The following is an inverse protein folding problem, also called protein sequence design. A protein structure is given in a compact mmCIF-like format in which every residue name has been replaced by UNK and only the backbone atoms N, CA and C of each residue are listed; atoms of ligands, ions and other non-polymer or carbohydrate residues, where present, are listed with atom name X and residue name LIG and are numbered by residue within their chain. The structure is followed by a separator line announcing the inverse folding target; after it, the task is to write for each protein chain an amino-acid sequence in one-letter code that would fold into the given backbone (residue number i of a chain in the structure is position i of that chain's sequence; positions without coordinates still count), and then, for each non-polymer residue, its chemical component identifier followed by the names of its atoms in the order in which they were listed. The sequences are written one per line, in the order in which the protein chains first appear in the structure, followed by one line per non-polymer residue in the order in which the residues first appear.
data_IF_468374883238
#
_entry.id   IF_468374883238
#
_cell.length_a   1.000
_cell.length_b   1.000
_cell.length_c   1.000
_cell.angle_alpha   90.00
_cell.angle_beta   90.00
_cell.angle_gamma   90.00
#
_symmetry.space_group_name_H-M   'P 1'
#
loop_
_entity.id
_entity.type
_entity.pdbx_description
1 polymer ?
#
# COMPACT_ATOMS: atom_id res chain seq x y z
N UNK A 1 1.25 15.04 -8.74
CA UNK A 1 -0.38 15.94 -9.01
C UNK A 1 -0.68 16.22 -7.78
N UNK A 2 -1.37 17.51 -7.26
CA UNK A 2 -1.74 17.75 -5.72
C UNK A 2 -3.14 16.67 -5.49
N UNK A 3 -4.03 16.14 -6.32
CA UNK A 3 -5.05 15.27 -6.33
C UNK A 3 -4.52 13.43 -6.15
N UNK A 4 -3.17 13.50 -6.17
CA UNK A 4 -2.48 12.11 -6.01
C UNK A 4 -2.96 11.57 -4.63
N UNK A 5 -3.15 10.40 -4.42
CA UNK A 5 -3.22 9.26 -3.38
C UNK A 5 -1.87 9.11 -3.01
N UNK A 6 -1.08 8.77 -1.71
CA UNK A 6 -0.07 8.99 -1.43
C UNK A 6 -0.55 7.89 -0.38
N UNK A 7 0.11 6.71 -0.31
CA UNK A 7 0.32 5.63 0.98
C UNK A 7 1.87 5.76 1.55
N UNK A 8 1.37 6.40 2.81
CA UNK A 8 2.96 6.54 3.68
C UNK A 8 3.15 4.87 4.17
N UNK A 9 4.38 4.85 3.69
CA UNK A 9 4.50 3.32 4.07
C UNK A 9 6.24 2.99 4.84
N UNK A 10 6.33 2.16 5.50
CA UNK A 10 7.30 1.75 6.18
C UNK A 10 8.94 1.12 6.04
N UNK A 11 9.56 1.57 5.66
CA UNK A 11 10.26 0.88 5.33
C UNK A 11 11.88 0.02 7.01
N UNK A 12 11.53 -1.11 7.48
CA UNK A 12 11.94 -1.86 8.26
C UNK A 12 13.52 -2.06 8.40
N UNK A 13 13.71 -2.35 7.29
CA UNK A 13 15.36 -2.23 6.53
C UNK A 13 16.17 -1.84 5.68
N UNK A 14 17.48 -1.74 5.89
CA UNK A 14 18.33 -1.45 4.58
C UNK A 14 17.99 -2.68 3.63
N UNK A 15 17.67 -3.58 3.75
CA UNK A 15 17.65 -4.62 2.44
C UNK A 15 15.87 -4.24 2.22
N UNK A 16 15.05 -4.12 2.66
CA UNK A 16 13.77 -3.40 1.82
C UNK A 16 13.95 -2.51 1.09
N UNK A 17 14.73 -1.39 1.34
CA UNK A 17 15.34 -0.24 0.78
C UNK A 17 16.32 -0.47 -0.67
N UNK A 18 16.66 -1.64 -0.05
CA UNK A 18 17.54 -2.20 -1.77
C UNK A 18 16.73 -2.95 -2.63
N UNK A 19 15.75 -3.68 -2.14
CA UNK A 19 14.92 -4.16 -3.06
C UNK A 19 14.21 -3.35 -3.99
N UNK A 20 13.59 -2.23 -2.93
CA UNK A 20 12.18 -1.02 -3.60
C UNK A 20 13.63 -0.04 -4.26
N UNK A 21 14.72 -0.38 -4.75
CA UNK A 21 16.14 0.81 -5.46
C UNK A 21 16.38 0.06 -6.31
N UNK A 22 16.56 -1.44 -6.33
CA UNK A 22 17.24 -1.96 -7.35
C UNK A 22 16.42 -3.01 -7.88
N UNK A 23 15.30 -3.29 -7.54
CA UNK A 23 14.60 -4.72 -7.70
C UNK A 23 13.22 -3.67 -8.29
N UNK A 24 12.55 -2.62 -8.00
CA UNK A 24 11.58 -1.94 -8.10
C UNK A 24 10.16 -2.73 -7.54
N UNK A 25 10.49 -2.88 -6.39
CA UNK A 25 9.15 -3.23 -5.74
C UNK A 25 9.34 -3.53 -4.36
N UNK A 26 8.00 -3.27 -3.44
CA UNK A 26 8.13 -3.14 -2.25
C UNK A 26 7.20 -4.16 -1.65
N UNK A 27 6.85 -5.05 -0.34
CA UNK A 27 6.55 -5.72 -0.03
C UNK A 27 5.27 -5.31 1.32
N UNK A 28 4.48 -5.69 1.38
CA UNK A 28 3.61 -5.03 2.78
C UNK A 28 2.86 -6.84 2.94
N UNK A 29 3.28 -7.57 4.54
CA UNK A 29 2.73 -8.31 4.82
C UNK A 29 0.86 -8.68 4.70
N UNK A 30 -0.20 -9.14 4.27
CA UNK A 30 -1.29 -8.67 4.07
C UNK A 30 -1.51 -8.94 5.49
N UNK A 31 -1.96 -9.40 6.70
CA UNK A 31 -2.54 -9.40 8.04
C UNK A 31 -2.05 -7.93 8.64
N UNK A 32 -1.27 -6.87 8.01
CA UNK A 32 -0.88 -5.86 8.22
C UNK A 32 -1.02 -4.80 7.29
N UNK A 33 -1.22 -4.95 6.09
CA UNK A 33 -1.48 -3.97 5.26
C UNK A 33 -2.82 -3.62 5.50
N UNK A 34 -2.48 -2.22 4.75
CA UNK A 34 -3.63 -0.97 4.72
C UNK A 34 -5.00 -1.65 3.71
N UNK A 35 -6.03 -1.04 4.04
CA UNK A 35 -7.46 -1.71 3.39
C UNK A 35 -7.33 -1.46 1.86
N UNK A 36 -6.42 -0.20 1.43
CA UNK A 36 -6.63 0.08 -0.29
C UNK A 36 -5.13 0.02 -0.40
N UNK A 37 -4.48 -0.93 -1.37
CA UNK A 37 -3.27 -0.67 -1.91
C UNK A 37 -3.50 0.00 -3.40
N UNK A 38 -4.74 0.30 -3.63
CA UNK A 38 -4.63 0.74 -5.33
C UNK A 38 -4.81 2.42 -4.95
N UNK A 39 -3.51 2.86 -4.79
CA UNK A 39 -2.93 4.51 -4.82
C UNK A 39 -2.19 4.84 -5.80
N UNK A 40 -1.51 6.40 -6.01
CA UNK A 40 -0.46 6.46 -7.05
C UNK A 40 0.50 6.32 -6.16
N UNK A 41 0.79 6.68 -5.61
CA UNK A 41 2.57 6.83 -4.79
C UNK A 41 2.35 5.78 -3.68
N UNK A 42 4.11 5.62 -3.22
CA UNK A 42 4.71 5.50 -2.01
C UNK A 42 5.07 6.31 -1.33
N UNK A 43 4.98 6.06 -0.11
CA UNK A 43 6.22 7.46 0.62
C UNK A 43 6.89 6.67 1.64
N UNK A 44 8.01 6.48 1.60
CA UNK A 44 8.90 5.79 2.48
C UNK A 44 9.44 6.56 3.81
N UNK A 45 9.07 6.11 4.93
CA UNK A 45 8.84 6.19 6.09
C UNK A 45 10.57 5.61 6.38
N UNK A 46 11.51 6.15 6.67
CA UNK A 46 12.86 5.35 7.12
C UNK A 46 13.03 5.14 8.57
N UNK A 47 13.24 3.90 9.52
CA UNK A 47 13.16 3.40 10.41
C UNK A 47 14.20 3.64 11.13
N UNK A 48 14.62 3.82 12.09
CA UNK A 48 15.30 3.46 13.26
C UNK A 48 16.97 2.57 12.59
N UNK A 49 16.57 2.00 11.65
CA UNK A 49 17.40 0.96 10.81
C UNK A 49 18.31 1.76 9.76
N UNK A 50 17.90 2.88 9.80
CA UNK A 50 18.76 3.69 9.02
C UNK A 50 19.71 4.99 9.31
N UNK A 51 19.94 4.24 10.69
CA UNK A 51 20.70 5.08 11.50
C UNK A 51 20.75 6.32 11.96
N UNK A 52 21.24 7.57 12.30
CA UNK A 52 20.85 9.01 13.12
C UNK A 52 20.41 9.79 11.84
N UNK A 53 21.65 9.92 10.78
CA UNK A 53 21.34 10.85 9.92
C UNK A 53 20.09 10.60 9.13
N UNK A 54 19.43 9.29 8.99
CA UNK A 54 18.81 9.26 7.66
C UNK A 54 17.23 8.55 8.57
N UNK A 55 17.39 8.26 9.40
CA UNK A 55 15.98 7.68 10.41
C UNK A 55 15.03 8.55 10.99
N UNK A 56 13.60 8.35 10.88
CA UNK A 56 12.54 9.19 11.22
C UNK A 56 12.30 10.54 10.13
N UNK A 57 12.37 10.11 8.89
CA UNK A 57 11.96 11.02 7.97
C UNK A 57 11.47 9.95 6.71
N UNK A 58 10.65 10.88 5.82
CA UNK A 58 10.48 10.48 4.28
C UNK A 58 11.36 11.22 3.30
N UNK A 59 12.03 10.34 3.04
CA UNK A 59 13.45 11.10 2.26
C UNK A 59 12.70 10.40 0.69
N UNK A 60 11.85 9.30 -0.07
CA UNK A 60 11.97 8.94 -1.24
C UNK A 60 10.26 8.52 -1.15
N UNK A 61 9.94 8.97 -2.86
CA UNK A 61 8.97 8.28 -2.90
C UNK A 61 8.99 7.47 -4.30
N UNK A 62 7.80 6.67 -4.62
CA UNK A 62 8.11 5.89 -6.02
C UNK A 62 6.53 5.90 -6.39
N UNK A 63 6.38 5.92 -7.33
CA UNK A 63 5.01 5.55 -8.16
C UNK A 63 4.83 4.35 -8.02
N UNK A 64 3.40 3.96 -8.36
CA UNK A 64 2.83 2.35 -7.94
C UNK A 64 2.37 2.26 -9.25
N UNK A 65 3.02 0.82 -9.84
CA UNK A 65 2.74 0.18 -11.07
C UNK A 65 1.67 -0.76 -11.11
N UNK A 66 2.14 -1.57 -9.68
CA UNK A 66 0.90 -2.77 -9.84
C UNK A 66 1.20 -3.03 -8.69
N UNK A 67 0.33 -3.97 -8.80
CA UNK A 67 0.39 -5.03 -7.10
C UNK A 67 0.02 -6.62 -7.18
N UNK A 68 0.58 -7.17 -6.59
CA UNK A 68 -0.15 -8.94 -6.59
C UNK A 68 0.09 -9.25 -5.14
N UNK A 69 -0.49 -10.63 -5.03
CA UNK A 69 -0.36 -11.00 -3.55
C UNK A 69 0.19 -12.76 -3.98
N UNK A 70 0.83 -12.64 -3.24
CA UNK A 70 2.40 -13.63 -3.29
C UNK A 70 2.60 -14.13 -1.91
N UNK A 71 2.77 -15.58 -1.97
CA UNK A 71 3.93 -15.93 -0.88
C UNK A 71 5.00 -15.35 -0.30
N UNK A 72 5.35 -15.52 1.27
CA UNK A 72 6.71 -14.63 1.43
C UNK A 72 8.00 -15.66 0.97
N UNK A 73 7.54 -16.97 0.67
CA UNK A 73 9.01 -17.69 0.17
C UNK A 73 8.70 -17.40 -1.26
N UNK A 74 8.13 -17.37 -2.13
CA UNK A 74 7.78 -16.96 -3.42
C UNK A 74 8.33 -15.52 -3.85
N UNK A 75 8.31 -14.77 -2.94
CA UNK A 75 9.12 -13.79 -2.85
C UNK A 75 10.74 -13.31 -2.36
N UNK A 76 10.93 -14.35 -1.67
CA UNK A 76 12.19 -13.99 -0.58
C UNK A 76 12.68 -15.61 -0.70
N UNK A 77 13.61 -16.10 -2.03
CA UNK A 77 13.88 -17.14 -2.20
C UNK A 77 14.79 -17.71 -1.59
N UNK A 78 15.65 -16.30 -1.39
CA UNK A 78 16.91 -17.60 -0.53
C UNK A 78 16.39 -17.79 1.04
N UNK A 79 15.26 -17.57 1.92
CA UNK A 79 15.10 -17.75 3.38
C UNK A 79 13.51 -18.20 2.87
N UNK A 80 13.38 -20.16 1.99
CA UNK A 80 12.62 -20.76 2.02
C UNK A 80 11.90 -21.28 3.51
N UNK A 81 12.80 -21.65 3.89
CA UNK A 81 12.60 -22.00 6.06
C UNK A 81 12.28 -20.80 6.76
N UNK A 82 12.22 -19.60 6.54
CA UNK A 82 11.88 -18.49 7.67
C UNK A 82 10.39 -18.83 7.90
N UNK A 83 10.19 -18.77 9.05
CA UNK A 83 9.03 -18.79 9.85
C UNK A 83 7.99 -18.06 9.35
N UNK A 84 7.34 -17.29 8.66
CA UNK A 84 6.40 -16.64 7.74
C UNK A 84 6.86 -17.25 6.69
N UNK A 85 7.55 -18.01 5.97
CA UNK A 85 7.43 -18.52 4.46
C UNK A 85 6.28 -19.04 3.66
N UNK A 86 4.99 -19.34 4.57
CA UNK A 86 3.90 -19.40 3.99
C UNK A 86 2.53 -18.01 4.71
N UNK A 87 3.40 -16.88 4.91
CA UNK A 87 2.16 -15.63 4.70
C UNK A 87 2.20 -15.14 3.63
N UNK A 88 0.94 -14.52 3.25
CA UNK A 88 1.05 -13.93 2.07
C UNK A 88 1.16 -12.57 2.22
N UNK A 89 1.67 -11.91 1.34
CA UNK A 89 1.55 -10.73 1.48
C UNK A 89 1.69 -9.81 -0.31
N UNK A 90 1.15 -8.70 0.24
CA UNK A 90 1.60 -7.59 -1.49
C UNK A 90 2.88 -7.24 -1.89
N UNK A 91 3.35 -7.64 -3.03
CA UNK A 91 4.10 -7.09 -3.63
C UNK A 91 3.62 -6.08 -4.63
N UNK A 92 4.23 -4.58 -4.09
CA UNK A 92 3.88 -3.61 -5.19
C UNK A 92 5.33 -3.41 -5.79
N UNK A 93 4.70 -3.29 -7.32
CA UNK A 93 5.52 -2.92 -8.18
C UNK A 93 5.39 -1.34 -8.34
N UNK A 94 6.96 -0.34 -8.52
CA UNK A 94 7.04 0.72 -8.13
C UNK A 94 8.07 0.89 -9.51
N UNK A 95 7.57 2.36 -9.68
CA UNK A 95 8.52 3.20 -10.10
C UNK A 95 10.03 3.72 -9.70
N UNK A 96 11.02 4.16 -10.08
CA UNK A 96 12.49 4.37 -9.87
C UNK A 96 12.34 5.67 -8.58
N UNK A 97 13.00 4.77 -7.53
CA UNK A 97 12.68 5.73 -6.28
C UNK A 97 13.30 7.22 -6.70
N UNK A 98 12.38 8.53 -6.48
CA UNK A 98 12.38 10.09 -6.53
C UNK A 98 12.73 10.14 -5.21
N UNK A 99 14.18 10.62 -4.85
CA UNK A 99 14.37 11.47 -3.54
C UNK A 99 13.97 12.41 -3.33
N UNK A 100 12.99 13.40 -2.28
CA UNK A 100 12.64 14.38 -2.11
C UNK A 100 14.27 15.34 -1.75
N UNK A 101 14.13 16.48 -2.20
CA UNK A 101 15.02 17.37 -2.23
C UNK A 101 14.73 17.72 -0.61
N UNK A 102 13.64 17.91 0.37
CA UNK A 102 13.79 18.10 1.59
C UNK A 102 12.82 17.10 1.96
N UNK A 103 13.83 15.87 2.74
CA UNK A 103 12.89 14.92 3.60
C UNK A 103 11.90 15.95 4.48
N UNK A 104 11.07 14.64 4.75
CA UNK A 104 10.17 15.09 5.82
C UNK A 104 10.03 14.25 6.91
N UNK A 105 10.70 15.10 7.98
CA UNK A 105 11.03 14.60 9.02
C UNK A 105 9.99 14.53 10.23
N UNK A 106 9.94 13.36 11.39
CA UNK A 106 8.99 13.38 12.48
C UNK A 106 9.27 14.11 13.25
N UNK A 107 8.67 15.18 14.37
CA UNK A 107 8.97 15.63 15.23
C UNK A 107 9.13 14.83 16.66
N UNK A 108 8.47 14.08 16.98
CA UNK A 108 7.96 13.35 18.13
C UNK A 108 7.77 11.65 18.14
N UNK A 109 7.32 11.39 16.34
CA UNK A 109 6.83 10.07 16.43
C UNK A 109 7.44 8.95 15.89
N UNK A 110 8.26 7.93 16.97
CA UNK A 110 9.31 7.37 15.93
C UNK A 110 8.78 5.97 16.07
N UNK A 111 7.31 6.04 15.91
CA UNK A 111 6.73 4.64 15.47
C UNK A 111 5.29 5.25 14.89
N UNK A 112 5.24 4.79 13.26
CA UNK A 112 3.87 5.12 12.55
C UNK A 112 3.35 3.81 11.99
N UNK A 113 2.55 4.44 12.21
CA UNK A 113 1.51 3.01 10.77
C UNK A 113 1.35 3.40 9.42
N UNK A 114 0.74 2.56 8.96
CA UNK A 114 0.69 2.94 7.00
C UNK A 114 -0.62 3.84 7.00
N UNK A 115 -0.44 5.33 6.94
CA UNK A 115 -1.85 6.01 6.62
C UNK A 115 -1.65 6.48 5.01
N UNK A 116 -2.82 7.07 5.11
CA UNK A 116 -2.99 7.79 3.80
C UNK A 116 -2.69 9.39 3.67
N UNK A 117 -2.44 9.71 2.76
CA UNK A 117 -2.25 11.75 2.36
C UNK A 117 -2.52 11.60 0.95
N UNK A 118 -2.72 13.30 0.35
CA UNK A 118 -2.97 13.77 -0.88
C UNK A 118 -1.18 14.36 -1.29
N UNK A 119 -1.18 14.61 -2.59
CA UNK A 119 0.08 15.02 -3.29
C UNK A 119 -0.10 16.56 -2.65
N UNK A 120 -1.66 17.35 -2.74
CA UNK A 120 -1.60 18.61 -1.80
C UNK A 120 -0.88 18.69 -0.21
N UNK A 121 -1.30 17.79 0.48
CA UNK A 121 -0.78 17.65 1.78
C UNK A 121 1.03 17.59 1.32
N UNK A 122 1.34 16.91 0.88
CA UNK A 122 2.79 16.46 0.58
C UNK A 122 3.67 17.13 0.24
N UNK A 123 2.98 18.45 -0.94
CA UNK A 123 3.93 19.85 -1.25
C UNK A 123 4.61 20.43 0.04
N UNK A 124 3.24 20.69 0.73
CA UNK A 124 3.51 21.49 1.61
C UNK A 124 4.25 21.39 2.93
N UNK A 125 3.96 20.20 3.13
CA UNK A 125 4.48 19.14 4.46
C UNK A 125 6.11 19.63 4.54
N UNK A 126 6.17 20.06 6.18
CA UNK A 126 7.83 20.44 6.77
C UNK A 126 7.85 19.08 7.51
N UNK A 127 6.84 18.29 8.44
CA UNK A 127 7.11 17.20 9.19
C UNK A 127 5.62 16.24 9.04
N UNK A 128 6.03 15.19 9.79
CA UNK A 128 5.19 14.07 8.94
C UNK A 128 3.85 14.21 9.83
N UNK A 129 3.63 15.05 11.09
CA UNK A 129 2.12 15.86 11.26
C UNK A 129 1.38 16.38 10.20
N UNK A 130 2.16 17.17 9.42
CA UNK A 130 1.75 17.89 8.48
C UNK A 130 0.56 16.84 7.29
N UNK A 131 1.09 15.71 6.92
CA UNK A 131 0.52 14.54 6.24
C UNK A 131 -0.69 14.31 6.90
N UNK A 132 -0.89 14.40 8.04
CA UNK A 132 -2.08 13.79 8.57
C UNK A 132 -3.31 14.49 8.27
N UNK A 133 -4.51 14.20 7.40
CA UNK A 133 -5.59 15.09 7.13
C UNK A 133 -6.68 14.94 8.38
N UNK A 134 -6.67 16.64 9.04
CA UNK A 134 -7.41 16.27 10.30
C UNK A 134 -8.84 16.84 9.89
N UNK A 135 -9.28 17.41 8.77
CA UNK A 135 -10.46 17.82 8.60
C UNK A 135 -11.27 16.82 8.44
N UNK A 136 -12.70 16.73 8.85
CA UNK A 136 -13.34 16.16 8.86
C UNK A 136 -13.73 15.41 7.41
N UNK A 137 -14.18 16.56 6.68
CA UNK A 137 -14.68 16.66 4.90
C UNK A 137 -13.34 16.33 4.22
N UNK A 138 -12.19 16.39 4.71
CA UNK A 138 -11.12 16.25 3.52
C UNK A 138 -10.99 14.79 4.11
N UNK A 139 -11.36 14.19 5.19
CA UNK A 139 -10.92 12.98 5.32
C UNK A 139 -12.21 11.86 4.31
N UNK A 140 -13.32 12.85 4.57
CA UNK A 140 -14.29 12.18 3.76
C UNK A 140 -14.42 12.20 2.57
N UNK A 141 -13.55 12.98 1.69
CA UNK A 141 -13.48 12.84 0.68
C UNK A 141 -12.08 12.11 -0.23
N UNK A 142 -11.29 12.03 1.16
CA UNK A 142 -9.95 10.65 0.72
C UNK A 142 -11.09 9.30 0.54
N UNK A 143 -11.37 9.23 1.57
CA UNK A 143 -12.53 7.59 1.86
C UNK A 143 -12.79 7.46 0.67
N UNK A 144 -14.03 8.34 0.45
CA UNK A 144 -14.86 8.03 -0.91
C UNK A 144 -13.68 7.80 -2.11
N UNK A 145 -12.57 8.99 -2.46
CA UNK A 145 -11.98 8.40 -3.47
C UNK A 145 -11.30 7.07 -3.24
N UNK A 146 -10.67 6.38 -1.92
CA UNK A 146 -10.16 5.39 -1.94
C UNK A 146 -11.16 4.19 -2.35
N UNK A 147 -12.35 3.93 -1.32
CA UNK A 147 -13.55 3.38 -2.02
C UNK A 147 -14.04 2.98 -3.39
N UNK A 148 -13.79 4.22 -4.16
CA UNK A 148 -14.12 3.93 -5.73
C UNK A 148 -12.72 3.30 -6.13
N UNK A 149 -11.61 3.93 -5.40
CA UNK A 149 -10.43 3.07 -6.27
C UNK A 149 -10.04 1.92 -6.13
N UNK A 150 -10.95 1.21 -4.73
CA UNK A 150 -11.02 -0.28 -4.27
C UNK A 150 -11.95 -1.05 -5.26
N UNK A 151 -13.53 -0.51 -5.35
CA UNK A 151 -14.49 -0.89 -6.31
C UNK A 151 -13.99 -1.20 -7.93
N UNK A 152 -13.27 -0.47 -8.52
CA UNK A 152 -12.62 -0.93 -9.94
C UNK A 152 -12.02 -1.62 -9.96
N UNK A 153 -11.11 -1.66 -8.70
CA UNK A 153 -9.67 -2.99 -8.93
C UNK A 153 -10.25 -4.21 -8.94
N UNK A 154 -11.12 -4.35 -7.34
CA UNK A 154 -12.47 -5.56 -7.85
C UNK A 154 -12.58 -5.82 -9.16
N UNK A 155 -13.55 -4.33 -9.61
CA UNK A 155 -14.14 -5.22 -11.32
C UNK A 155 -12.91 -5.76 -12.00
N UNK A 156 -11.87 -5.10 -12.51
CA UNK A 156 -10.87 -5.21 -13.32
C UNK A 156 -10.68 -6.90 -12.82
N UNK A 157 -10.18 -7.39 -11.97
CA UNK A 157 -9.88 -8.17 -11.69
C UNK A 157 -11.35 -9.83 -11.90
N UNK A 158 -12.86 -9.24 -11.47
CA UNK A 158 -13.67 -10.20 -12.20
C UNK A 158 -13.68 -9.94 -13.68
N UNK A 159 -13.26 -9.08 -14.63
CA UNK A 159 -13.48 -9.35 -16.25
C UNK A 159 -12.28 -10.11 -16.44
N UNK A 160 -10.65 -10.22 -15.94
CA UNK A 160 -9.74 -11.23 -16.05
C UNK A 160 -9.98 -12.84 -16.06
N UNK A 161 -10.87 -12.93 -15.10
CA UNK A 161 -11.20 -14.48 -14.78
C UNK A 161 -12.84 -14.66 -16.16
N UNK A 162 -12.42 -15.43 -17.28
CA UNK A 162 -12.98 -16.28 -17.60
C UNK A 162 -14.14 -16.53 -17.44
N UNK A 163 -15.51 -16.41 -17.87
CA UNK A 163 -16.82 -16.93 -17.35
C UNK A 163 -17.18 -18.15 -17.13
N UNK A 164 -16.12 -19.04 -17.47
CA UNK A 164 -16.73 -20.24 -17.58
C UNK A 164 -16.01 -21.44 -16.29
N UNK A 165 -15.03 -20.62 -15.52
CA UNK A 165 -14.32 -21.23 -13.94
C UNK A 165 -14.71 -20.55 -13.38
N UNK A 166 -15.39 -19.83 -12.25
CA UNK A 166 -15.98 -18.79 -11.33
C UNK A 166 -16.75 -19.85 -10.66
N UNK A 167 -16.20 -20.49 -9.94
CA UNK A 167 -17.19 -21.27 -8.81
C UNK A 167 -17.81 -20.47 -8.20
N UNK A 168 -19.23 -20.80 -8.31
CA UNK A 168 -20.35 -19.65 -7.32
C UNK A 168 -19.97 -19.98 -5.55
N UNK A 169 -18.77 -20.80 -5.22
CA UNK A 169 -18.78 -20.33 -3.92
C UNK A 169 -17.45 -18.84 -3.85
N UNK A 170 -16.61 -18.55 -4.97
CA UNK A 170 -15.90 -17.72 -4.85
C UNK A 170 -16.50 -16.55 -5.09
N UNK A 171 -17.91 -16.14 -6.18
CA UNK A 171 -18.51 -15.14 -6.37
C UNK A 171 -19.23 -15.23 -4.82
N UNK A 172 -19.79 -15.90 -3.78
CA UNK A 172 -20.25 -15.80 -2.26
C UNK A 172 -19.20 -15.07 -1.70
N UNK A 173 -18.00 -15.27 -2.14
CA UNK A 173 -16.92 -14.53 -1.04
C UNK A 173 -16.53 -12.85 -1.46
N UNK A 174 -17.10 -13.05 -2.76
CA UNK A 174 -16.56 -11.84 -3.46
C UNK A 174 -17.98 -10.52 -3.39
N UNK A 175 -18.68 -11.41 -2.31
CA UNK A 175 -20.27 -10.28 -1.93
C UNK A 175 -21.12 -9.99 -3.20
N UNK A 176 -20.73 -10.93 -4.05
CA UNK A 176 -22.09 -10.99 -5.23
C UNK A 176 -22.76 -11.39 -5.23
N UNK A 177 -23.54 -12.12 -4.31
CA UNK A 177 -24.27 -13.19 -3.80
C UNK A 177 -25.12 -12.69 -3.01
N UNK A 178 -26.66 -12.06 -2.94
CA UNK A 178 -27.37 -11.99 -1.64
C UNK A 178 -28.41 -12.84 -1.33
N UNK A 179 -28.06 -14.59 -0.78
CA UNK A 179 -28.42 -15.16 -0.01
C UNK A 179 -30.03 -15.52 0.13
N UNK A 180 -30.58 -14.41 0.04
CA UNK A 180 -32.26 -14.24 -0.34
C UNK A 180 -32.98 -14.20 -1.55
N UNK A 181 -32.31 -14.49 -2.20
CA UNK A 181 -32.89 -14.73 -3.77
C UNK A 181 -33.08 -15.64 -4.48
N UNK A 182 -33.50 -16.87 -3.03
CA UNK A 182 -33.78 -17.96 -4.28
C UNK A 182 -35.23 -18.36 -4.21
N UNK A 183 -35.60 -18.22 -5.70
CA UNK A 183 -37.37 -18.50 -5.88
C UNK A 183 -37.69 -19.73 -5.18
N UNK A 184 -38.41 -19.99 -4.78
CA UNK A 184 -39.01 -21.55 -4.12
C UNK A 184 -39.81 -22.23 -5.22
N UNK A 185 -39.62 -23.55 -5.29
CA UNK A 185 -39.64 -24.51 -6.67
C UNK A 185 -41.20 -25.02 -6.26
#
# INVERSE_FOLDING_TARGET
PESALILVAILPSQRDFDIARLFGWYRIPLKSAPKVISVDYLAFYQTKAFGEAKRWQIAFVAEILGHELLLRRDLIRDEPDHPRAHEEYFKIQIGPLQRLENPIPTNDWKRITFFYTTGEQFKVAHTINDLVIKAQDERDVLWHTLRERALKANEYKAEELPASVVDPAILALLGAFNPHEIPPN
#
